data_IF_935726783487
#
_entry.id   IF_935726783487
#
_cell.length_a   1.000
_cell.length_b   1.000
_cell.length_c   1.000
_cell.angle_alpha   90.00
_cell.angle_beta   90.00
_cell.angle_gamma   90.00
#
_symmetry.space_group_name_H-M   'P 1'
#
loop_
_entity.id
_entity.type
_entity.pdbx_description
1 polymer ?
#
# COMPACT_ATOMS: atom_id res chain seq x y z
N UNK A 1 35.46 58.17 21.58
CA UNK A 1 34.08 57.74 20.36
C UNK A 1 34.45 56.67 19.53
N UNK A 2 34.03 55.03 20.01
CA UNK A 2 34.06 54.14 19.18
C UNK A 2 32.08 53.28 19.66
N UNK A 3 31.55 53.54 18.37
CA UNK A 3 30.50 53.18 18.42
C UNK A 3 30.23 51.38 17.90
N UNK A 4 29.89 50.75 19.12
CA UNK A 4 29.21 49.25 18.87
C UNK A 4 28.33 49.10 18.16
N UNK A 5 28.12 48.88 16.94
CA UNK A 5 27.16 48.15 16.13
C UNK A 5 26.90 47.06 16.60
N UNK A 6 25.76 46.96 17.03
CA UNK A 6 25.15 45.58 17.95
C UNK A 6 23.93 45.12 16.25
N UNK A 7 24.56 44.19 15.78
CA UNK A 7 23.87 43.30 14.74
C UNK A 7 22.80 42.31 15.17
N UNK A 8 21.61 43.02 15.49
CA UNK A 8 20.14 41.88 16.02
C UNK A 8 20.39 40.78 14.61
N UNK A 9 20.80 40.00 14.72
CA UNK A 9 20.58 39.22 13.43
C UNK A 9 19.01 37.84 14.13
N UNK A 10 17.95 38.49 13.78
CA UNK A 10 16.62 37.88 14.18
C UNK A 10 16.51 36.79 12.94
N UNK A 11 17.01 35.44 14.08
CA UNK A 11 16.84 34.12 12.79
C UNK A 11 15.15 34.44 13.15
N UNK A 12 14.57 34.39 11.68
CA UNK A 12 13.40 34.14 11.86
C UNK A 12 13.29 32.30 11.47
N UNK A 13 12.85 31.46 12.43
CA UNK A 13 13.07 30.23 12.88
C UNK A 13 11.59 30.35 11.82
N UNK A 14 11.41 29.54 10.74
CA UNK A 14 10.72 29.30 9.79
C UNK A 14 10.05 28.23 10.51
N UNK A 15 8.79 28.12 11.15
CA UNK A 15 7.81 26.91 11.49
C UNK A 15 7.82 26.40 10.64
N UNK A 16 8.49 24.72 10.15
CA UNK A 16 7.69 24.05 9.72
C UNK A 16 6.23 23.77 10.15
N UNK A 17 5.17 23.82 9.80
CA UNK A 17 3.98 23.71 10.06
C UNK A 17 3.38 22.48 9.48
N UNK A 18 3.95 21.95 10.24
CA UNK A 18 3.48 20.04 9.93
C UNK A 18 2.30 19.96 10.06
N UNK A 19 1.56 19.42 8.60
CA UNK A 19 -0.06 19.66 8.49
C UNK A 19 -0.65 18.28 9.65
N UNK A 20 -1.59 18.35 10.28
CA UNK A 20 -2.12 17.29 11.14
C UNK A 20 -3.57 16.95 10.37
N UNK A 21 -4.12 15.02 10.82
CA UNK A 21 -5.02 15.15 10.13
C UNK A 21 -5.51 13.91 11.25
N UNK A 22 -6.58 13.97 11.68
CA UNK A 22 -7.07 12.39 12.14
C UNK A 22 -8.21 11.69 11.98
N UNK A 23 -7.85 10.40 12.15
CA UNK A 23 -8.76 9.30 11.30
C UNK A 23 -9.53 8.93 12.55
N UNK A 24 -11.01 8.43 12.55
CA UNK A 24 -11.83 7.98 13.83
C UNK A 24 -12.04 6.61 13.24
N UNK A 25 -12.25 5.63 14.35
CA UNK A 25 -12.70 4.63 13.97
C UNK A 25 -14.22 4.41 14.87
N UNK A 26 -15.08 4.21 14.15
CA UNK A 26 -16.23 4.35 14.33
C UNK A 26 -17.54 3.02 13.93
N UNK A 27 -18.26 3.35 15.17
CA UNK A 27 -19.20 1.59 14.62
C UNK A 27 -20.22 1.78 13.97
N UNK A 28 -20.70 1.04 13.70
CA UNK A 28 -21.88 1.20 12.07
C UNK A 28 -23.28 2.35 12.59
N UNK A 29 -23.05 2.62 14.06
CA UNK A 29 -24.38 2.78 14.50
C UNK A 29 -24.06 4.67 15.18
N UNK A 30 -22.51 5.04 14.51
CA UNK A 30 -22.10 6.41 14.86
C UNK A 30 -21.10 6.97 16.06
N UNK A 31 -20.90 5.48 16.58
CA UNK A 31 -20.27 5.60 17.91
C UNK A 31 -18.73 5.67 17.59
N UNK A 32 -18.08 6.85 18.00
CA UNK A 32 -16.55 6.91 18.31
C UNK A 32 -15.86 5.97 18.96
N UNK A 33 -14.91 4.46 18.82
CA UNK A 33 -14.29 3.99 19.46
C UNK A 33 -12.96 4.70 19.62
N UNK A 34 -12.19 5.07 19.28
CA UNK A 34 -10.92 5.19 19.20
C UNK A 34 -10.85 6.61 17.78
N UNK A 35 -9.56 7.26 18.04
CA UNK A 35 -9.13 8.90 17.35
C UNK A 35 -7.88 8.03 17.25
N UNK A 36 -7.01 8.55 15.45
CA UNK A 36 -5.64 8.55 15.17
C UNK A 36 -5.30 9.58 14.89
N UNK A 37 -4.03 10.61 15.13
CA UNK A 37 -3.85 11.49 14.61
C UNK A 37 -2.31 11.17 13.63
N UNK A 38 -2.38 11.90 12.48
CA UNK A 38 -1.16 11.64 11.46
C UNK A 38 -0.45 13.05 11.52
N UNK A 39 1.01 13.01 11.18
CA UNK A 39 1.83 13.85 10.84
C UNK A 39 2.50 14.10 9.96
N UNK A 40 2.77 14.82 8.79
CA UNK A 40 3.08 15.41 7.50
C UNK A 40 3.49 16.50 7.37
N UNK A 41 4.65 16.69 6.07
CA UNK A 41 5.01 17.61 5.54
C UNK A 41 3.35 18.20 4.59
N UNK A 42 2.61 16.97 4.36
CA UNK A 42 1.61 17.42 3.38
C UNK A 42 0.18 17.19 4.49
N UNK A 43 -0.73 17.57 4.24
CA UNK A 43 -2.01 16.73 5.05
C UNK A 43 -2.80 15.50 4.70
N UNK A 44 -2.48 15.42 3.29
CA UNK A 44 -2.47 14.29 2.20
C UNK A 44 -1.52 12.57 3.11
N UNK A 45 0.17 13.47 3.52
CA UNK A 45 0.97 12.03 3.88
C UNK A 45 0.55 12.29 5.67
N UNK A 46 -0.32 13.15 6.38
CA UNK A 46 -0.81 13.13 7.82
C UNK A 46 -2.13 12.06 7.73
N UNK A 47 -2.75 12.41 6.93
CA UNK A 47 -4.19 11.66 6.59
C UNK A 47 -3.68 10.64 6.17
N UNK A 48 -2.73 10.01 5.48
CA UNK A 48 -2.45 8.64 5.04
C UNK A 48 -2.16 7.82 6.39
N UNK A 49 -0.96 8.67 7.09
CA UNK A 49 -0.67 8.01 8.04
C UNK A 49 -1.71 7.45 9.09
N UNK A 50 -2.45 8.58 9.59
CA UNK A 50 -3.69 8.61 10.49
C UNK A 50 -4.70 6.99 10.33
N UNK A 51 -4.64 7.02 8.45
CA UNK A 51 -5.76 6.01 8.52
C UNK A 51 -5.22 4.79 8.23
N UNK A 52 -3.85 4.47 8.27
CA UNK A 52 -2.67 3.45 7.84
C UNK A 52 -2.69 3.01 9.61
N UNK A 53 -2.82 4.02 10.57
CA UNK A 53 -2.72 3.69 12.25
C UNK A 53 -3.76 3.02 12.69
N UNK A 54 -5.34 3.72 12.26
CA UNK A 54 -6.45 3.62 12.28
C UNK A 54 -6.83 1.60 11.81
N UNK A 55 -6.60 1.63 10.76
CA UNK A 55 -6.78 0.34 9.79
C UNK A 55 -5.98 -0.81 10.83
N UNK A 56 -4.68 -0.37 11.02
CA UNK A 56 -3.38 -1.71 11.65
C UNK A 56 -4.46 -2.09 13.15
N UNK A 57 -4.67 -0.99 13.93
CA UNK A 57 -5.99 -0.84 15.02
C UNK A 57 -6.78 -1.84 14.97
N UNK A 58 -7.45 -1.30 14.05
CA UNK A 58 -9.03 -2.08 13.47
C UNK A 58 -8.63 -3.81 13.46
N UNK A 59 -7.61 -3.88 12.71
CA UNK A 59 -7.29 -5.33 12.41
C UNK A 59 -6.76 -5.83 13.60
N UNK A 60 -6.02 -4.96 14.43
CA UNK A 60 -5.27 -6.10 16.11
C UNK A 60 -6.95 -6.19 16.49
N UNK A 61 -7.92 -5.61 16.75
CA UNK A 61 -9.19 -5.63 17.47
C UNK A 61 -9.79 -6.52 16.82
N UNK A 62 -10.01 -7.04 15.31
CA UNK A 62 -10.46 -7.69 14.82
C UNK A 62 -9.71 -9.45 15.04
N UNK A 63 -8.93 -9.30 15.25
CA UNK A 63 -8.20 -10.62 15.70
C UNK A 63 -8.58 -11.11 17.01
N UNK A 64 -8.48 -10.31 17.87
CA UNK A 64 -9.02 -10.39 19.19
C UNK A 64 -10.37 -10.52 19.58
N UNK A 65 -10.93 -10.53 18.79
CA UNK A 65 -13.14 -10.80 18.31
C UNK A 65 -13.74 -9.95 18.92
N UNK A 66 -12.87 -8.33 18.99
CA UNK A 66 -13.49 -7.01 19.76
C UNK A 66 -14.01 -6.19 18.78
N UNK A 67 -14.12 -6.45 18.07
CA UNK A 67 -14.86 -5.09 17.03
C UNK A 67 -15.37 -5.73 15.82
N UNK A 68 -16.61 -6.32 15.84
CA UNK A 68 -17.28 -6.59 14.91
C UNK A 68 -18.00 -5.28 14.39
N UNK A 69 -18.30 -4.44 13.46
CA UNK A 69 -18.75 -3.82 12.32
C UNK A 69 -17.59 -2.14 12.53
N UNK A 70 -16.50 -2.27 13.04
CA UNK A 70 -16.11 -0.85 12.98
C UNK A 70 -15.20 -0.67 11.67
N UNK A 71 -15.43 0.35 11.77
CA UNK A 71 -14.43 1.39 10.69
C UNK A 71 -14.06 2.62 10.76
N UNK A 72 -12.86 2.77 9.58
CA UNK A 72 -11.98 3.75 9.99
C UNK A 72 -12.43 5.47 8.78
N UNK A 73 -13.02 6.35 9.51
CA UNK A 73 -13.09 7.37 8.62
C UNK A 73 -12.59 8.76 9.40
N UNK A 74 -11.32 9.19 8.04
CA UNK A 74 -10.83 10.79 8.55
C UNK A 74 -11.84 12.00 8.40
N UNK A 75 -10.94 12.99 9.18
CA UNK A 75 -11.60 13.79 9.46
C UNK A 75 -12.41 14.68 8.43
N UNK A 76 -13.53 14.99 8.29
CA UNK A 76 -13.85 16.05 7.24
C UNK A 76 -13.46 17.17 6.66
N UNK A 77 -12.61 17.02 5.60
CA UNK A 77 -12.46 18.24 4.36
C UNK A 77 -11.18 17.92 3.75
N UNK A 78 -10.37 16.84 4.16
CA UNK A 78 -9.63 16.88 2.94
C UNK A 78 -10.12 15.85 2.20
N UNK A 79 -10.88 16.36 0.83
CA UNK A 79 -10.99 15.53 -0.45
C UNK A 79 -9.28 15.97 -1.01
N UNK A 80 -8.93 14.77 -1.21
CA UNK A 80 -7.71 15.07 -2.38
C UNK A 80 -7.97 15.31 -3.42
N UNK A 81 -7.72 16.67 -3.85
CA UNK A 81 -8.00 17.43 -4.81
C UNK A 81 -7.54 16.92 -6.12
N UNK A 82 -6.94 15.43 -6.45
CA UNK A 82 -6.76 14.97 -7.55
C UNK A 82 -7.48 13.64 -7.59
N UNK A 83 -8.52 13.50 -6.19
CA UNK A 83 -9.46 12.65 -6.66
C UNK A 83 -11.07 13.07 -6.38
N UNK A 84 -11.37 13.41 -7.73
CA UNK A 84 -12.68 13.90 -7.97
C UNK A 84 -13.70 12.55 -9.00
N UNK A 85 -13.53 11.36 -8.21
CA UNK A 85 -14.16 10.68 -8.13
C UNK A 85 -14.91 10.03 -6.30
N UNK A 86 -16.28 10.53 -6.51
CA UNK A 86 -16.61 9.86 -5.81
C UNK A 86 -16.26 7.93 -4.82
N UNK A 87 -15.59 8.05 -3.88
CA UNK A 87 -15.24 6.58 -3.22
C UNK A 87 -16.17 5.67 -3.97
N UNK A 88 -15.30 5.36 -4.55
CA UNK A 88 -16.04 4.08 -6.02
C UNK A 88 -16.24 2.71 -4.76
N UNK A 89 -17.58 2.91 -4.87
CA UNK A 89 -18.15 1.42 -3.83
C UNK A 89 -17.87 0.32 -4.74
N UNK A 90 -16.44 -0.64 -4.75
CA UNK A 90 -16.61 -1.81 -5.72
C UNK A 90 -17.92 -2.98 -5.10
N UNK A 91 -18.55 -3.28 -5.69
CA UNK A 91 -19.41 -4.23 -5.15
C UNK A 91 -19.06 -5.85 -5.34
N UNK A 92 -18.62 -7.09 -4.80
CA UNK A 92 -18.61 -8.27 -5.15
C UNK A 92 -19.28 -9.01 -4.21
N UNK A 93 -19.90 -10.26 -5.16
CA UNK A 93 -21.07 -11.19 -4.72
C UNK A 93 -19.75 -11.92 -5.01
N UNK A 94 -21.11 -13.25 -4.07
CA UNK A 94 -20.48 -14.40 -3.70
C UNK A 94 -21.87 -15.47 -4.20
N UNK A 95 -21.83 -16.39 -5.17
CA UNK A 95 -23.10 -17.53 -4.83
C UNK A 95 -22.74 -18.73 -4.37
N UNK A 96 -23.91 -18.96 -3.32
CA UNK A 96 -23.61 -20.44 -3.08
C UNK A 96 -24.68 -21.25 -3.49
N UNK A 97 -23.73 -22.21 -4.86
CA UNK A 97 -24.72 -23.31 -5.50
C UNK A 97 -24.65 -24.35 -4.87
N UNK A 98 -25.84 -25.46 -5.49
CA UNK A 98 -25.97 -26.71 -4.64
C UNK A 98 -24.55 -27.75 -5.80
N UNK A 99 -24.69 -28.88 -5.66
CA UNK A 99 -23.56 -29.40 -6.35
C UNK A 99 -23.68 -29.61 -7.80
N UNK A 100 -24.98 -29.59 -8.20
CA UNK A 100 -25.39 -29.86 -9.51
C UNK A 100 -25.14 -28.14 -9.84
N UNK A 101 -25.00 -27.23 -9.52
CA UNK A 101 -24.82 -25.64 -9.97
C UNK A 101 -25.94 -24.92 -9.94
N UNK A 102 -27.24 -25.30 -9.33
CA UNK A 102 -28.44 -24.84 -8.65
C UNK A 102 -28.06 -23.43 -7.71
N UNK A 103 -28.47 -22.43 -7.92
CA UNK A 103 -28.11 -21.05 -6.69
C UNK A 103 -29.13 -21.44 -5.51
N UNK A 104 -28.71 -21.93 -4.54
CA UNK A 104 -29.55 -21.47 -3.23
C UNK A 104 -29.48 -20.05 -2.71
N UNK A 105 -28.37 -19.19 -2.58
CA UNK A 105 -28.39 -17.98 -1.95
C UNK A 105 -27.21 -17.09 -2.46
N UNK A 106 -27.46 -15.71 -2.27
CA UNK A 106 -26.14 -15.09 -2.59
C UNK A 106 -25.89 -13.85 -1.72
N UNK A 107 -24.29 -13.43 -1.49
CA UNK A 107 -23.73 -13.09 -0.74
C UNK A 107 -22.85 -11.39 -1.32
N UNK A 108 -23.64 -10.25 -0.93
CA UNK A 108 -23.10 -9.16 -2.02
C UNK A 108 -22.49 -8.08 -0.40
N UNK A 109 -21.43 -7.90 -0.91
CA UNK A 109 -20.53 -6.85 -0.11
C UNK A 109 -20.51 -6.03 -0.80
N UNK A 110 -20.04 -4.43 0.13
CA UNK A 110 -19.78 -3.58 -0.55
C UNK A 110 -18.38 -2.77 0.07
N UNK A 111 -17.57 -2.27 -0.56
CA UNK A 111 -16.34 -2.20 0.32
C UNK A 111 -15.27 -0.65 -0.62
N UNK A 112 -14.74 -0.13 -0.05
CA UNK A 112 -13.86 0.86 -0.21
C UNK A 112 -12.89 0.25 -1.80
N UNK A 113 -12.24 -0.80 -1.54
CA UNK A 113 -12.09 -1.98 -2.82
C UNK A 113 -12.49 -3.37 -2.82
N UNK A 114 -12.65 -3.71 -4.52
CA UNK A 114 -12.93 -4.88 -4.67
C UNK A 114 -12.20 -6.11 -4.48
N UNK A 115 -11.20 -6.40 -3.03
CA UNK A 115 -10.53 -7.36 -2.77
C UNK A 115 -11.17 -7.13 -1.40
N UNK A 116 -11.38 -6.21 -0.84
CA UNK A 116 -12.05 -6.34 0.84
C UNK A 116 -13.51 -6.31 0.70
N UNK A 117 -14.35 -6.08 -0.32
CA UNK A 117 -15.33 -6.72 -0.56
C UNK A 117 -15.81 -8.30 -1.05
N UNK A 118 -14.73 -8.36 -1.83
CA UNK A 118 -14.69 -9.38 -2.06
C UNK A 118 -14.62 -10.96 -1.07
N UNK A 119 -13.80 -10.45 -0.39
CA UNK A 119 -12.90 -10.95 1.72
C UNK A 119 -14.03 -11.11 2.07
N UNK A 120 -14.74 -10.60 1.90
CA UNK A 120 -15.99 -10.00 3.14
C UNK A 120 -17.37 -10.80 2.51
N UNK A 121 -17.28 -10.88 1.52
CA UNK A 121 -18.82 -11.71 0.67
C UNK A 121 -18.29 -13.25 0.85
N UNK A 122 -16.67 -13.19 0.57
CA UNK A 122 -16.66 -14.68 0.51
C UNK A 122 -16.54 -15.79 1.83
N UNK A 123 -16.25 -14.55 2.92
CA UNK A 123 -16.65 -14.87 4.16
C UNK A 123 -18.01 -15.36 4.32
N UNK A 124 -18.67 -14.58 4.24
CA UNK A 124 -20.32 -14.78 4.53
C UNK A 124 -20.90 -16.30 3.61
N UNK A 125 -20.38 -16.26 2.57
CA UNK A 125 -20.80 -17.66 1.71
C UNK A 125 -19.75 -18.58 2.74
N UNK A 126 -18.85 -18.79 3.15
CA UNK A 126 -18.23 -20.11 3.44
C UNK A 126 -18.81 -20.49 4.77
N UNK A 127 -19.20 -18.96 5.85
CA UNK A 127 -19.76 -19.13 6.92
C UNK A 127 -21.35 -20.05 6.93
N UNK A 128 -21.82 -19.51 5.80
CA UNK A 128 -23.41 -20.50 5.32
C UNK A 128 -23.01 -21.69 4.97
N UNK A 129 -21.96 -22.12 3.77
CA UNK A 129 -22.12 -23.63 3.76
C UNK A 129 -21.33 -24.23 4.79
N UNK A 130 -20.68 -23.75 5.67
CA UNK A 130 -20.01 -24.29 7.14
C UNK A 130 -21.02 -24.71 7.72
N UNK A 131 -22.54 -24.05 7.87
CA UNK A 131 -23.80 -23.98 8.83
C UNK A 131 -24.47 -25.34 8.18
N UNK A 132 -24.32 -25.09 6.97
CA UNK A 132 -25.38 -26.17 6.09
C UNK A 132 -24.69 -27.96 5.70
N UNK A 133 -23.32 -27.68 5.93
CA UNK A 133 -22.77 -28.61 5.96
C UNK A 133 -22.95 -29.55 7.57
N UNK A 134 -22.81 -28.96 8.57
CA UNK A 134 -23.07 -29.44 9.95
C UNK A 134 -24.54 -29.63 10.17
N UNK A 135 -25.63 -28.67 9.13
CA UNK A 135 -26.80 -29.43 9.68
C UNK A 135 -27.22 -30.50 8.74
N UNK A 136 -26.10 -31.01 8.11
CA UNK A 136 -26.32 -32.26 6.51
C UNK A 136 -27.39 -31.46 5.48
N UNK A 137 -27.57 -30.05 5.32
CA UNK A 137 -28.35 -29.53 4.31
C UNK A 137 -27.31 -29.37 3.19
N UNK A 138 -27.59 -29.55 2.24
CA UNK A 138 -26.78 -29.51 1.00
C UNK A 138 -25.47 -30.01 1.16
N UNK A 139 -24.66 -30.89 1.32
CA UNK A 139 -23.32 -31.51 1.82
C UNK A 139 -22.14 -31.34 0.74
N UNK A 140 -22.97 -31.06 -0.66
CA UNK A 140 -22.43 -30.76 -1.78
C UNK A 140 -22.28 -29.57 -2.37
N UNK A 141 -22.85 -28.52 -1.39
CA UNK A 141 -22.68 -27.40 -1.60
C UNK A 141 -21.65 -26.78 -1.98
N UNK A 142 -21.20 -25.11 -2.88
CA UNK A 142 -19.96 -24.72 -3.10
C UNK A 142 -20.15 -23.39 -2.98
N UNK A 143 -18.99 -21.94 -2.72
CA UNK A 143 -19.27 -21.10 -2.59
C UNK A 143 -19.07 -20.97 -4.42
N UNK A 144 -18.95 -19.72 -4.79
CA UNK A 144 -18.38 -19.12 -6.65
C UNK A 144 -18.48 -17.76 -6.35
N UNK A 145 -17.56 -17.12 -6.94
CA UNK A 145 -17.65 -15.93 -7.09
C UNK A 145 -18.57 -15.03 -8.34
N UNK A 146 -19.87 -14.46 -8.25
CA UNK A 146 -20.78 -14.33 -9.43
C UNK A 146 -19.83 -13.14 -10.09
N UNK A 147 -20.29 -13.39 -11.65
CA UNK A 147 -19.69 -13.10 -12.45
C UNK A 147 -18.11 -13.42 -12.63
N UNK A 148 -17.80 -14.84 -12.40
CA UNK A 148 -16.75 -15.46 -12.75
C UNK A 148 -17.92 -16.27 -14.04
N UNK A 149 -18.00 -15.72 -15.24
CA UNK A 149 -17.32 -15.57 -16.64
C UNK A 149 -15.96 -15.64 -16.25
N UNK A 150 -15.29 -16.51 -16.70
CA UNK A 150 -13.27 -16.27 -16.73
C UNK A 150 -12.83 -15.11 -17.40
N UNK A 151 -12.92 -13.88 -16.99
CA UNK A 151 -12.08 -12.45 -17.74
C UNK A 151 -10.64 -12.99 -16.93
N UNK A 152 -10.26 -13.56 -16.28
CA UNK A 152 -8.95 -13.77 -16.30
C UNK A 152 -8.25 -14.15 -17.22
N UNK A 153 -7.29 -13.29 -18.16
CA UNK A 153 -6.47 -14.06 -18.84
C UNK A 153 -5.37 -15.15 -18.14
N UNK A 154 -4.85 -15.81 -18.36
CA UNK A 154 -3.57 -16.60 -17.63
C UNK A 154 -2.54 -15.02 -16.74
N UNK A 155 -1.90 -15.80 -15.62
CA UNK A 155 -0.82 -15.47 -14.97
C UNK A 155 -0.58 -13.86 -15.55
N UNK A 156 -1.38 -12.73 -14.80
CA UNK A 156 -1.06 -11.27 -15.19
C UNK A 156 0.11 -11.02 -15.66
N UNK A 157 0.49 -10.79 -16.50
CA UNK A 157 2.57 -10.89 -16.90
C UNK A 157 2.96 -9.65 -15.88
N UNK A 158 3.85 -10.65 -15.19
CA UNK A 158 4.86 -9.93 -14.03
C UNK A 158 5.10 -8.63 -14.24
N UNK A 159 4.26 -7.51 -14.14
CA UNK A 159 4.46 -6.47 -14.52
C UNK A 159 6.48 -5.62 -14.66
N UNK A 160 6.73 -5.53 -16.16
CA UNK A 160 7.58 -5.13 -16.89
C UNK A 160 8.39 -3.41 -15.87
N UNK A 161 9.43 -3.62 -15.32
CA UNK A 161 10.01 -2.73 -14.54
C UNK A 161 11.28 -2.39 -14.99
N UNK A 162 11.48 -1.23 -14.68
CA UNK A 162 13.18 -0.37 -15.57
C UNK A 162 13.39 0.10 -14.06
N UNK A 163 14.62 -0.35 -14.31
CA UNK A 163 15.63 -0.26 -12.94
C UNK A 163 17.08 0.38 -13.07
N UNK A 164 17.71 1.24 -12.65
CA UNK A 164 19.15 1.92 -13.19
C UNK A 164 19.86 1.79 -11.26
N UNK A 165 20.96 1.44 -11.68
CA UNK A 165 22.17 1.50 -10.98
C UNK A 165 23.19 2.54 -10.84
N UNK A 166 23.56 3.15 -10.40
CA UNK A 166 24.87 4.04 -10.68
C UNK A 166 26.12 3.73 -9.88
N UNK A 167 27.12 3.37 -10.29
CA UNK A 167 28.55 2.78 -9.47
C UNK A 167 29.77 4.25 -9.91
N UNK A 168 30.50 4.46 -8.87
CA UNK A 168 31.57 5.57 -8.85
C UNK A 168 32.83 4.79 -8.91
N UNK A 169 33.81 5.23 -9.85
CA UNK A 169 35.18 5.40 -9.75
C UNK A 169 35.75 6.12 -9.16
N UNK A 170 36.35 5.57 -7.88
CA UNK A 170 37.38 6.04 -7.25
C UNK A 170 38.68 5.43 -7.21
N UNK A 171 39.75 6.93 -7.20
CA UNK A 171 40.92 6.59 -6.55
C UNK A 171 41.52 6.16 -5.04
N UNK A 172 42.63 5.50 -4.50
CA UNK A 172 42.66 5.29 -3.60
C UNK A 172 42.68 6.26 -2.10
N UNK A 173 42.38 7.49 -2.40
CA UNK A 173 41.78 8.13 -1.68
C UNK A 173 40.39 8.96 -1.43
N UNK A 174 39.88 8.25 -2.09
CA UNK A 174 38.14 7.72 -2.21
C UNK A 174 37.69 9.13 -3.05
N UNK A 175 38.51 9.65 -3.82
CA UNK A 175 37.96 11.02 -5.25
C UNK A 175 37.34 10.16 -6.03
N UNK A 176 36.14 11.22 -6.41
CA UNK A 176 35.30 10.00 -7.47
C UNK A 176 35.86 10.90 -8.76
N UNK A 177 36.54 10.32 -9.48
CA UNK A 177 37.36 9.82 -11.21
C UNK A 177 35.62 9.84 -12.24
N UNK A 178 35.47 9.03 -11.98
CA UNK A 178 34.13 8.65 -13.11
C UNK A 178 32.66 8.15 -12.25
N UNK A 179 31.76 8.14 -13.46
CA UNK A 179 30.47 7.53 -13.27
C UNK A 179 29.70 6.52 -14.38
N UNK A 180 29.31 5.51 -13.98
CA UNK A 180 28.81 4.51 -14.55
C UNK A 180 27.33 4.37 -14.62
N UNK A 181 26.30 4.41 -15.38
CA UNK A 181 24.85 4.20 -14.96
C UNK A 181 24.40 2.75 -16.10
N UNK A 182 24.21 1.81 -15.74
CA UNK A 182 23.24 0.68 -16.28
C UNK A 182 21.91 1.19 -16.26
N UNK A 183 20.81 0.64 -17.12
CA UNK A 183 19.41 1.06 -17.04
C UNK A 183 18.89 -0.31 -17.58
N UNK A 184 18.23 -1.36 -17.05
CA UNK A 184 17.52 -2.45 -17.54
C UNK A 184 16.30 -2.42 -17.13
N UNK A 185 15.43 -3.18 -17.80
CA UNK A 185 14.43 -3.87 -17.76
C UNK A 185 13.73 -5.15 -17.90
N UNK A 186 13.12 -5.09 -16.91
CA UNK A 186 12.84 -6.83 -16.85
C UNK A 186 11.48 -6.94 -15.79
N UNK A 187 10.80 -8.62 -15.61
CA UNK A 187 9.68 -8.57 -14.81
C UNK A 187 10.39 -8.44 -13.27
N UNK A 188 9.52 -8.06 -12.61
CA UNK A 188 9.21 -7.73 -11.16
C UNK A 188 9.50 -8.99 -9.92
N UNK A 189 10.68 -8.44 -9.45
CA UNK A 189 11.37 -9.76 -8.52
C UNK A 189 12.50 -10.42 -9.24
N UNK A 190 12.57 -10.30 -11.06
CA UNK A 190 13.59 -10.88 -11.40
C UNK A 190 14.97 -10.05 -10.89
N UNK A 191 15.14 -9.59 -9.74
CA UNK A 191 16.50 -9.09 -9.94
C UNK A 191 17.01 -7.74 -10.68
N UNK A 192 16.27 -7.07 -11.57
CA UNK A 192 16.29 -6.43 -12.58
C UNK A 192 17.70 -5.18 -11.48
N UNK A 193 16.80 -4.75 -10.17
CA UNK A 193 18.00 -3.60 -9.80
C UNK A 193 19.02 -4.58 -10.06
N UNK A 194 19.75 -5.34 -9.37
CA UNK A 194 21.45 -5.90 -9.45
C UNK A 194 21.37 -6.29 -10.45
N UNK A 195 21.00 -6.52 -11.15
CA UNK A 195 21.55 -6.65 -12.93
C UNK A 195 22.13 -5.71 -13.35
N UNK A 196 21.39 -4.43 -13.24
CA UNK A 196 22.20 -2.97 -13.65
C UNK A 196 23.45 -2.89 -12.98
N UNK A 197 22.85 -3.20 -11.49
CA UNK A 197 24.36 -2.79 -10.31
C UNK A 197 25.26 -3.49 -11.14
N UNK A 198 25.02 -5.11 -11.59
CA UNK A 198 26.51 -5.54 -11.93
C UNK A 198 27.04 -4.92 -13.07
N UNK A 199 25.82 -5.01 -14.59
CA UNK A 199 26.66 -4.10 -15.45
C UNK A 199 27.14 -2.57 -15.63
N UNK A 200 27.02 -2.14 -14.71
CA UNK A 200 27.37 -0.84 -14.32
C UNK A 200 28.94 -0.89 -13.29
N UNK A 201 29.34 -1.82 -12.69
CA UNK A 201 30.03 -2.86 -11.92
C UNK A 201 31.14 -3.15 -12.80
N UNK A 202 30.91 -4.27 -13.49
CA UNK A 202 31.55 -4.47 -15.04
C UNK A 202 32.06 -3.59 -15.63
N UNK A 203 31.24 -2.69 -16.22
CA UNK A 203 31.51 -1.58 -16.96
C UNK A 203 32.65 -0.74 -16.09
N UNK A 204 32.35 -0.16 -14.95
CA UNK A 204 33.90 0.21 -13.95
C UNK A 204 34.93 -0.28 -13.88
N UNK A 205 34.76 -1.50 -13.49
CA UNK A 205 36.01 -2.39 -13.58
C UNK A 205 36.67 -3.10 -15.16
N UNK A 206 36.36 -2.69 -15.99
CA UNK A 206 37.22 -2.78 -17.29
C UNK A 206 37.70 -1.27 -17.48
N UNK A 207 37.16 0.24 -16.64
CA UNK A 207 38.05 1.44 -16.95
C UNK A 207 38.75 1.18 -15.57
N UNK A 208 39.20 0.60 -14.67
CA UNK A 208 40.04 1.34 -13.33
C UNK A 208 41.46 0.48 -13.91
N UNK A 209 42.33 0.80 -13.10
CA UNK A 209 43.73 0.68 -13.45
C UNK A 209 44.43 1.49 -11.95
N UNK A 210 45.37 0.41 -11.48
CA UNK A 210 46.28 0.57 -10.34
C UNK A 210 45.46 0.34 -9.12
N UNK A 211 45.34 1.28 -8.09
CA UNK A 211 44.54 1.63 -7.09
C UNK A 211 43.29 1.80 -7.05
N UNK A 212 42.69 1.91 -8.19
CA UNK A 212 41.35 2.43 -8.71
C UNK A 212 40.45 1.32 -8.35
N UNK A 213 38.99 1.61 -7.35
CA UNK A 213 38.04 0.85 -7.00
C UNK A 213 36.42 1.87 -7.24
N UNK A 214 35.91 0.40 -7.99
CA UNK A 214 34.49 0.75 -7.84
C UNK A 214 33.64 1.20 -6.68
N UNK A 215 32.65 1.55 -6.64
CA UNK A 215 31.66 1.55 -5.16
C UNK A 215 30.43 2.29 -5.85
N UNK A 216 29.43 1.14 -5.49
CA UNK A 216 27.74 1.48 -5.61
C UNK A 216 27.60 2.47 -5.05
N UNK A 217 26.47 3.71 -5.46
CA UNK A 217 25.79 4.54 -5.05
C UNK A 217 24.52 4.69 -4.23
#
# INVERSE_FOLDING_TARGET
MKKLLFAVVALCSTAALADTCTSYMRTRTGGTLDSFTGWGYTRGEACREAQQTCNRELARRRSHGNSFSAFCETDGDYRDPGRGRDPRVERCTYDLKRGNGTLLESFTEEAYSEYSACIDAQSKCESELRYRRSSGRNPRAYCEKRGSYNPYPGPRPDPTVTRSCTVVKVDRWGTRLDRFTSTLEGRQGTGVQERACQEAERECRRNTWGDQRCIRL
#
